data_IF_380520713976
#
_entry.id   IF_380520713976
#
_cell.length_a   1.000
_cell.length_b   1.000
_cell.length_c   1.000
_cell.angle_alpha   90.00
_cell.angle_beta   90.00
_cell.angle_gamma   90.00
#
_symmetry.space_group_name_H-M   'P 1'
#
loop_
_entity.id
_entity.type
_entity.pdbx_description
1 polymer ?
#
# COMPACT_ATOMS: atom_id res chain seq x y z
N UNK A 1 -20.15 4.73 -28.29
CA UNK A 1 -18.80 4.35 -28.92
C UNK A 1 -18.05 4.80 -27.70
N UNK A 2 -17.47 4.09 -26.83
CA UNK A 2 -16.66 4.04 -24.96
C UNK A 2 -15.46 4.15 -26.15
N UNK A 3 -14.35 5.14 -25.77
CA UNK A 3 -12.65 4.62 -26.44
C UNK A 3 -12.34 3.68 -25.19
N UNK A 4 -12.73 2.59 -25.58
CA UNK A 4 -12.11 1.57 -24.52
C UNK A 4 -10.54 1.76 -24.80
N UNK A 5 -9.51 2.58 -23.28
CA UNK A 5 -8.28 3.16 -23.92
C UNK A 5 -7.69 1.80 -23.01
N UNK A 6 -7.49 0.56 -23.96
CA UNK A 6 -6.52 -0.64 -24.11
C UNK A 6 -5.60 -0.18 -23.02
N UNK A 7 -4.79 0.11 -22.25
CA UNK A 7 -3.34 0.51 -21.74
C UNK A 7 -2.64 -0.46 -22.44
N UNK A 8 -1.68 0.12 -23.83
CA UNK A 8 -1.11 -0.68 -24.54
C UNK A 8 0.48 -1.25 -23.89
N UNK A 9 0.52 -1.45 -22.31
CA UNK A 9 1.24 -1.88 -21.52
C UNK A 9 1.47 -2.47 -20.37
N UNK A 10 1.36 -3.67 -19.59
CA UNK A 10 1.40 -3.88 -18.34
C UNK A 10 1.87 -2.68 -17.47
N UNK A 11 0.87 -2.13 -16.60
CA UNK A 11 0.92 -1.19 -15.61
C UNK A 11 1.78 -1.65 -14.21
N UNK A 12 2.49 -1.21 -13.11
CA UNK A 12 2.98 -1.87 -12.18
C UNK A 12 3.31 -0.57 -11.05
N UNK A 13 2.21 -1.21 -9.72
CA UNK A 13 2.81 -0.40 -8.47
C UNK A 13 3.63 -1.09 -7.91
N UNK A 14 4.66 0.34 -7.36
CA UNK A 14 5.94 0.56 -6.18
C UNK A 14 5.02 0.89 -5.32
N UNK A 15 5.63 -0.33 -4.45
CA UNK A 15 5.36 -0.49 -2.59
C UNK A 15 6.30 0.37 -1.97
N UNK A 16 6.24 0.70 -1.08
CA UNK A 16 7.42 0.53 0.22
C UNK A 16 6.54 0.22 1.63
N UNK A 17 7.32 -0.54 2.27
CA UNK A 17 7.03 -1.12 3.86
C UNK A 17 7.93 -0.27 4.58
N UNK A 18 7.36 0.57 5.15
CA UNK A 18 8.07 1.20 6.34
C UNK A 18 7.91 0.64 7.59
N UNK A 19 8.92 0.19 8.34
CA UNK A 19 8.98 -0.48 9.54
C UNK A 19 9.00 0.88 10.67
N UNK A 20 7.55 0.16 11.47
CA UNK A 20 7.27 1.56 12.84
C UNK A 20 8.15 1.51 13.76
N UNK A 21 8.88 1.84 14.06
CA UNK A 21 9.80 1.72 15.19
C UNK A 21 9.02 1.66 16.43
N UNK A 22 9.04 1.20 17.47
CA UNK A 22 8.27 0.94 18.46
C UNK A 22 8.73 1.88 19.50
N UNK A 23 8.74 3.25 19.07
CA UNK A 23 8.78 4.26 20.08
C UNK A 23 7.85 5.31 19.45
N UNK A 24 6.64 5.46 20.18
CA UNK A 24 5.24 6.75 20.00
C UNK A 24 3.97 5.67 19.35
N UNK A 25 2.76 6.22 20.05
CA UNK A 25 1.11 5.83 20.23
C UNK A 25 1.14 5.58 19.11
N UNK A 26 1.40 5.51 17.99
CA UNK A 26 1.05 5.73 16.33
C UNK A 26 0.87 4.50 15.97
N UNK A 27 0.92 3.22 16.43
CA UNK A 27 0.31 1.76 15.72
C UNK A 27 -0.85 1.65 14.93
N UNK A 28 -0.84 1.19 13.36
CA UNK A 28 -2.11 0.35 12.93
C UNK A 28 -2.44 -0.54 13.44
N UNK A 29 -3.39 -0.14 13.44
CA UNK A 29 -4.32 -1.60 14.26
C UNK A 29 -5.18 -2.17 12.76
N UNK A 30 -4.49 -3.33 12.33
CA UNK A 30 -5.14 -4.69 11.63
C UNK A 30 -6.32 -5.33 12.21
N UNK A 31 -7.30 -5.61 11.16
CA UNK A 31 -8.34 -6.62 11.99
C UNK A 31 -8.32 -7.82 11.01
N UNK A 32 -8.01 -8.86 11.65
CA UNK A 32 -8.31 -9.91 10.92
C UNK A 32 -9.62 -10.37 10.08
N UNK A 33 -9.75 -11.77 9.60
CA UNK A 33 -11.56 -12.15 8.97
C UNK A 33 -11.78 -12.53 9.82
N UNK A 34 -11.09 -13.27 10.85
CA UNK A 34 -11.19 -13.82 12.23
C UNK A 34 -11.77 -13.08 13.17
N UNK A 35 -11.72 -11.68 12.78
CA UNK A 35 -12.05 -10.48 14.02
C UNK A 35 -10.55 -10.24 14.61
N UNK A 36 -9.35 -11.07 14.63
CA UNK A 36 -8.47 -10.85 15.79
C UNK A 36 -8.08 -9.64 15.41
N UNK A 37 -7.13 -8.96 16.23
CA UNK A 37 -6.67 -7.52 16.07
C UNK A 37 -5.23 -7.67 16.33
N UNK A 38 -4.54 -7.06 14.92
CA UNK A 38 -3.00 -7.33 15.13
C UNK A 38 -2.47 -5.62 14.94
N UNK A 39 -1.34 -5.84 15.57
CA UNK A 39 -0.32 -4.55 15.09
C UNK A 39 0.22 -4.71 14.25
N UNK A 40 0.00 -3.61 13.24
CA UNK A 40 1.17 -4.29 11.96
C UNK A 40 2.42 -3.35 12.29
N UNK A 41 3.67 -3.81 12.31
CA UNK A 41 4.66 -3.72 12.75
C UNK A 41 5.42 -2.73 11.09
N UNK A 42 4.51 -2.73 10.15
CA UNK A 42 4.86 -2.46 9.46
C UNK A 42 3.73 -1.55 8.49
N UNK A 43 4.06 -0.21 7.97
CA UNK A 43 3.06 0.38 7.37
C UNK A 43 3.55 0.58 5.27
N UNK A 44 2.49 -0.50 4.61
CA UNK A 44 2.42 -0.03 3.67
C UNK A 44 1.93 1.27 2.98
N UNK A 45 2.89 1.97 1.77
CA UNK A 45 2.84 3.22 1.00
C UNK A 45 3.19 3.07 -0.02
N UNK A 46 1.67 3.06 -1.43
CA UNK A 46 2.14 3.17 -2.94
C UNK A 46 2.95 4.10 -3.35
N UNK A 47 4.03 4.25 -4.00
CA UNK A 47 5.26 5.43 -4.62
C UNK A 47 4.73 6.09 -5.37
N UNK A 48 4.09 4.88 -6.56
CA UNK A 48 3.16 5.57 -7.63
C UNK A 48 3.20 3.93 -8.49
N UNK A 49 2.49 4.25 -9.85
CA UNK A 49 1.98 3.31 -10.85
C UNK A 49 2.75 3.83 -11.81
N UNK A 50 3.23 2.47 -12.84
CA UNK A 50 4.46 3.07 -14.06
C UNK A 50 3.88 2.23 -14.94
N UNK A 51 4.09 2.60 -16.14
CA UNK A 51 4.36 1.70 -17.48
C UNK A 51 5.23 1.09 -17.56
N UNK A 52 5.45 -0.37 -17.43
CA UNK A 52 6.10 -1.51 -17.53
C UNK A 52 7.09 -1.64 -16.08
N UNK A 53 6.93 -3.03 -15.98
CA UNK A 53 8.16 -3.36 -14.93
C UNK A 53 9.04 -2.80 -14.62
N UNK A 54 10.05 -2.36 -16.03
CA UNK A 54 11.27 -1.65 -16.26
C UNK A 54 11.61 -0.12 -15.61
N UNK A 55 10.55 0.22 -16.37
CA UNK A 55 10.33 1.85 -15.39
C UNK A 55 9.87 1.92 -14.16
N UNK A 56 9.27 0.48 -13.20
CA UNK A 56 8.95 1.02 -11.80
C UNK A 56 10.31 0.57 -11.42
N UNK A 57 11.21 -0.45 -11.87
CA UNK A 57 12.51 -1.13 -10.77
C UNK A 57 13.42 0.12 -11.38
N UNK A 58 13.65 1.32 -12.26
CA UNK A 58 14.21 2.43 -12.52
C UNK A 58 13.84 3.24 -11.75
N UNK A 59 12.37 3.74 -11.28
CA UNK A 59 12.20 4.47 -10.22
C UNK A 59 11.80 3.98 -8.98
N UNK A 60 12.64 2.50 -8.72
CA UNK A 60 12.43 2.49 -7.04
C UNK A 60 13.69 2.54 -7.12
N UNK A 61 15.25 2.34 -7.95
CA UNK A 61 16.75 2.69 -7.88
C UNK A 61 16.68 4.24 -7.56
N UNK A 62 15.70 4.90 -7.89
CA UNK A 62 15.55 6.47 -7.53
C UNK A 62 15.13 6.37 -5.76
N UNK A 63 13.91 6.06 -5.84
CA UNK A 63 13.26 6.06 -4.24
C UNK A 63 14.22 5.69 -3.28
N UNK A 64 14.68 4.84 -3.06
CA UNK A 64 15.96 4.29 -2.53
C UNK A 64 17.03 5.10 -1.75
N UNK A 65 17.43 6.21 -2.87
CA UNK A 65 18.06 7.06 -2.18
C UNK A 65 17.79 8.02 -1.27
N UNK A 66 15.98 8.41 -1.35
CA UNK A 66 15.61 9.55 -0.54
C UNK A 66 15.49 9.29 0.94
N UNK A 67 15.61 10.42 1.79
CA UNK A 67 15.48 10.19 3.20
C UNK A 67 14.52 9.14 3.78
N UNK A 68 14.68 8.46 4.38
CA UNK A 68 13.65 7.51 5.41
C UNK A 68 13.81 6.28 4.08
N UNK A 69 13.66 6.11 3.06
CA UNK A 69 13.56 5.26 2.26
C UNK A 69 15.43 4.50 2.04
N UNK A 70 16.17 5.17 2.19
CA UNK A 70 17.99 4.73 2.19
C UNK A 70 17.94 4.03 3.17
N UNK A 71 17.26 4.43 4.33
CA UNK A 71 17.52 3.47 5.65
C UNK A 71 16.61 2.48 5.72
N UNK A 72 16.05 1.79 4.89
CA UNK A 72 14.85 0.30 4.76
C UNK A 72 15.05 0.35 2.94
N UNK A 73 16.04 0.55 2.36
CA UNK A 73 16.36 -0.05 0.60
C UNK A 73 16.27 -0.85 0.16
N UNK A 74 15.58 -2.34 1.25
CA UNK A 74 15.04 -3.91 0.85
C UNK A 74 13.57 -3.70 0.86
N UNK A 75 13.13 -2.57 1.55
CA UNK A 75 12.07 -2.57 1.70
C UNK A 75 10.44 -2.59 0.71
N UNK A 76 10.75 -2.46 -0.69
CA UNK A 76 10.29 -2.02 -1.59
C UNK A 76 9.33 -3.43 -2.67
N UNK A 77 8.27 -3.31 -2.95
CA UNK A 77 7.47 -4.30 -3.70
C UNK A 77 7.10 -3.81 -5.19
N UNK A 78 7.41 -4.23 -6.12
CA UNK A 78 6.62 -3.70 -7.59
C UNK A 78 5.86 -4.90 -7.55
N UNK A 79 4.48 -4.79 -8.31
CA UNK A 79 3.95 -5.58 -8.49
C UNK A 79 3.12 -5.31 -10.17
N UNK A 80 2.21 -5.73 -10.68
CA UNK A 80 1.27 -5.71 -11.64
C UNK A 80 0.09 -5.26 -11.27
N UNK A 81 -1.08 -4.04 -12.00
CA UNK A 81 -1.74 -3.94 -11.71
C UNK A 81 -3.07 -3.46 -12.60
N UNK A 82 -4.39 -3.43 -12.46
CA UNK A 82 -5.04 -3.78 -13.61
C UNK A 82 -6.38 -2.50 -13.52
N UNK A 83 -5.92 -1.72 -14.59
CA UNK A 83 -7.13 -0.76 -14.78
C UNK A 83 -8.48 -0.94 -14.08
N UNK A 84 -9.20 -0.36 -13.92
CA UNK A 84 -10.37 -0.34 -13.64
C UNK A 84 -10.70 -1.23 -12.15
N UNK A 85 -9.93 -2.05 -11.93
CA UNK A 85 -10.22 -2.83 -10.52
C UNK A 85 -10.51 -2.42 -9.31
N UNK A 86 -11.68 -2.69 -8.66
CA UNK A 86 -11.74 -2.20 -7.22
C UNK A 86 -11.02 -3.17 -6.22
N UNK A 87 -9.94 -2.52 -5.53
CA UNK A 87 -9.52 -3.48 -4.15
C UNK A 87 -10.28 -3.35 -2.92
N UNK A 88 -11.14 -2.48 -2.64
CA UNK A 88 -11.74 -2.37 -1.55
C UNK A 88 -13.14 -2.62 -1.76
N UNK A 89 -13.50 -3.88 -1.88
CA UNK A 89 -14.71 -4.04 -2.44
C UNK A 89 -15.98 -4.28 -1.25
N UNK A 90 -15.42 -4.55 0.16
CA UNK A 90 -16.05 -4.45 1.36
C UNK A 90 -16.16 -3.04 1.61
N UNK A 91 -15.57 -1.82 1.25
CA UNK A 91 -15.57 -0.51 2.67
C UNK A 91 -14.18 -1.28 3.47
N UNK A 92 -14.61 -0.25 4.37
CA UNK A 92 -13.21 -0.08 5.68
C UNK A 92 -14.28 -0.31 7.05
N UNK A 93 -12.92 -0.58 8.03
CA UNK A 93 -14.36 -0.45 9.59
C UNK A 93 -13.07 0.31 10.29
N UNK A 94 -13.61 1.03 11.12
CA UNK A 94 -13.32 1.89 12.04
C UNK A 94 -13.00 1.29 13.40
N UNK A 95 -11.70 0.90 14.04
CA UNK A 95 -12.23 0.35 15.42
C UNK A 95 -11.59 1.66 16.42
N UNK A 96 -12.70 2.68 17.21
CA UNK A 96 -12.06 3.56 18.23
C UNK A 96 -11.84 3.09 19.53
N UNK A 97 -11.13 3.00 20.09
CA UNK A 97 -10.93 2.97 21.61
C UNK A 97 -11.99 2.59 22.48
N UNK A 98 -12.99 3.42 22.33
CA UNK A 98 -14.22 3.27 22.95
C UNK A 98 -15.31 1.94 22.39
N UNK A 99 -15.03 1.05 21.64
CA UNK A 99 -15.72 -0.12 20.95
C UNK A 99 -16.39 0.43 19.84
N UNK A 100 -17.05 -0.44 18.90
CA UNK A 100 -17.44 -0.14 17.85
C UNK A 100 -19.18 1.01 18.04
N UNK A 101 -18.89 1.86 17.27
CA UNK A 101 -20.12 2.80 17.51
C UNK A 101 -20.82 1.80 16.19
N UNK A 102 -21.76 1.23 16.53
CA UNK A 102 -22.74 1.09 15.63
C UNK A 102 -23.82 2.21 15.09
N UNK A 103 -22.68 2.46 14.00
CA UNK A 103 -24.19 3.34 12.96
C UNK A 103 -25.48 2.50 12.81
N UNK A 104 -26.45 3.22 12.90
CA UNK A 104 -27.73 3.21 12.83
C UNK A 104 -28.43 3.29 11.27
#
# INVERSE_FOLDING_TARGET
MTDEHEPDGDLYVLWHARHLAVEQDERVIHLDEDGTIHLDEEEWRIIGIYPGQAVAERQREISRKLPGFRDEPDCFKIAPVTVDESLWNEGFVTVHSDGPRRDS
#
